data_IF_241922230457
#
_entry.id   IF_241922230457
#
_cell.length_a   1.000
_cell.length_b   1.000
_cell.length_c   1.000
_cell.angle_alpha   90.00
_cell.angle_beta   90.00
_cell.angle_gamma   90.00
#
_symmetry.space_group_name_H-M   'P 1'
#
loop_
_entity.id
_entity.type
_entity.pdbx_description
1 polymer ?
#
# COMPACT_ATOMS: atom_id res chain seq x y z
N UNK A 1 8.32 -0.14 -30.69
CA UNK A 1 8.20 0.10 -29.15
C UNK A 1 6.80 0.15 -29.51
N UNK A 2 6.18 0.59 -29.94
CA UNK A 2 4.55 0.35 -30.12
C UNK A 2 4.06 -1.01 -29.59
N UNK A 3 4.49 -1.87 -29.98
CA UNK A 3 4.13 -3.07 -29.79
C UNK A 3 3.76 -3.55 -28.28
N UNK A 4 4.93 -3.12 -27.74
CA UNK A 4 5.07 -3.96 -26.41
C UNK A 4 3.91 -2.71 -25.50
N UNK A 5 3.93 -1.18 -25.88
CA UNK A 5 2.78 -0.57 -25.29
C UNK A 5 1.09 -0.83 -25.65
N UNK A 6 0.94 -1.55 -26.52
CA UNK A 6 -0.36 -2.26 -27.26
C UNK A 6 -1.28 -3.65 -26.41
N UNK A 7 0.03 -4.06 -26.00
CA UNK A 7 0.39 -5.39 -24.80
C UNK A 7 -0.12 -5.07 -23.58
N UNK A 8 0.55 -3.94 -22.76
CA UNK A 8 0.66 -3.21 -21.66
C UNK A 8 -0.78 -3.29 -21.76
N UNK A 9 -1.33 -2.40 -22.57
CA UNK A 9 -2.95 -1.72 -22.48
C UNK A 9 -3.88 -2.75 -22.30
N UNK A 10 -3.36 -3.85 -23.02
CA UNK A 10 -4.84 -4.79 -23.28
C UNK A 10 -4.36 -5.77 -21.84
N UNK A 11 -3.17 -5.69 -21.38
CA UNK A 11 -2.82 -6.10 -19.86
C UNK A 11 -3.99 -5.40 -19.13
N UNK A 12 -3.75 -4.31 -18.53
CA UNK A 12 -4.64 -3.37 -17.97
C UNK A 12 -5.81 -3.25 -17.97
N UNK A 13 -6.40 -3.47 -19.31
CA UNK A 13 -7.84 -3.39 -19.19
C UNK A 13 -8.49 -4.77 -19.17
N UNK A 14 -7.59 -6.13 -19.12
CA UNK A 14 -7.95 -7.48 -18.60
C UNK A 14 -7.73 -7.28 -16.93
N UNK A 15 -6.80 -6.84 -16.62
CA UNK A 15 -6.58 -6.91 -15.11
C UNK A 15 -7.64 -5.80 -14.39
N UNK A 16 -8.05 -4.36 -15.17
CA UNK A 16 -9.13 -3.61 -15.10
C UNK A 16 -10.72 -4.40 -14.58
N UNK A 17 -10.83 -5.47 -15.98
CA UNK A 17 -12.31 -5.91 -15.57
C UNK A 17 -12.14 -7.30 -14.43
N UNK A 18 -11.56 -7.84 -14.03
CA UNK A 18 -11.54 -8.68 -13.33
C UNK A 18 -11.21 -8.26 -12.17
N UNK A 19 -11.44 -6.66 -11.67
CA UNK A 19 -11.22 -5.98 -10.54
C UNK A 19 -10.11 -6.10 -9.78
N UNK A 20 -9.26 -6.60 -10.29
CA UNK A 20 -7.77 -6.76 -10.05
C UNK A 20 -6.98 -5.44 -10.51
N UNK A 21 -7.19 -4.70 -9.54
CA UNK A 21 -6.19 -3.51 -9.77
C UNK A 21 -4.58 -4.32 -9.37
N UNK A 22 -3.50 -3.35 -10.29
CA UNK A 22 -2.17 -3.93 -9.84
C UNK A 22 -2.05 -4.13 -8.72
N UNK A 23 -2.97 -3.12 -7.42
CA UNK A 23 -2.39 -3.25 -6.20
C UNK A 23 -2.64 -5.01 -5.81
N UNK A 24 -3.73 -5.99 -5.88
CA UNK A 24 -3.97 -7.10 -5.67
C UNK A 24 -2.84 -8.25 -5.73
N UNK A 25 -1.82 -7.76 -4.97
CA UNK A 25 -0.66 -8.50 -4.63
C UNK A 25 0.68 -7.45 -4.79
N UNK A 26 0.20 -6.46 -4.65
CA UNK A 26 2.09 -5.74 -4.51
C UNK A 26 1.94 -5.60 -3.23
N UNK A 27 3.93 -5.97 -3.19
CA UNK A 27 4.42 -5.98 -1.84
C UNK A 27 4.23 -4.53 -1.04
N UNK A 28 4.27 -3.65 -2.00
CA UNK A 28 4.05 -1.89 -1.08
C UNK A 28 2.53 -1.39 -1.93
N UNK A 29 1.94 -0.81 -0.87
CA UNK A 29 0.88 0.21 -0.66
C UNK A 29 1.02 1.61 -0.58
N UNK A 30 -0.09 2.37 -1.46
CA UNK A 30 0.59 3.78 -1.42
C UNK A 30 -0.94 3.74 0.04
N UNK A 31 -0.73 5.04 0.69
CA UNK A 31 -1.94 5.40 1.74
C UNK A 31 -3.17 5.14 1.40
N UNK A 32 -3.75 5.58 0.31
CA UNK A 32 -5.07 5.07 -0.22
C UNK A 32 -5.34 3.99 -0.44
N UNK A 33 -4.63 2.97 -0.84
CA UNK A 33 -4.75 2.08 -1.61
C UNK A 33 -4.95 0.90 0.31
N UNK A 34 -3.99 1.54 1.55
CA UNK A 34 -4.29 0.81 2.48
C UNK A 34 -5.41 1.56 3.11
N UNK A 35 -5.67 2.64 2.77
CA UNK A 35 -7.31 2.91 3.53
C UNK A 35 -8.37 2.10 2.70
N UNK A 36 -8.74 2.00 1.44
CA UNK A 36 -9.23 1.01 1.23
C UNK A 36 -9.44 -0.47 0.98
N UNK A 37 -8.08 -0.64 1.69
CA UNK A 37 -7.80 -2.43 1.22
C UNK A 37 -8.24 -2.63 3.30
N UNK A 38 -7.48 -2.01 4.36
CA UNK A 38 -7.49 -2.49 5.50
C UNK A 38 -8.40 -1.23 6.19
N UNK A 39 -9.02 0.17 5.77
CA UNK A 39 -10.07 0.76 6.13
C UNK A 39 -8.71 1.93 7.12
N UNK A 40 -8.05 1.83 7.41
CA UNK A 40 -7.33 2.96 8.04
C UNK A 40 -7.39 4.05 6.90
N UNK A 41 -7.59 4.87 7.58
CA UNK A 41 -7.73 6.39 6.92
C UNK A 41 -6.17 7.00 6.17
N UNK A 42 -6.04 7.16 5.39
CA UNK A 42 -4.60 7.70 4.53
C UNK A 42 -3.99 8.77 5.30
N UNK A 43 -4.79 9.39 5.87
CA UNK A 43 -4.18 10.56 7.02
C UNK A 43 -3.42 10.39 8.03
N UNK A 44 -4.06 9.08 8.62
CA UNK A 44 -3.36 8.76 9.98
C UNK A 44 -2.43 7.52 9.60
N UNK A 45 -2.33 7.15 8.55
CA UNK A 45 -0.67 6.54 7.82
C UNK A 45 0.57 7.65 7.51
N UNK A 46 0.06 9.15 7.16
CA UNK A 46 0.74 9.76 6.95
C UNK A 46 1.15 10.72 8.23
N UNK A 47 0.20 10.39 9.00
CA UNK A 47 0.88 11.07 10.30
C UNK A 47 1.41 10.20 11.15
N UNK A 48 1.17 9.00 11.45
CA UNK A 48 1.96 8.26 11.78
C UNK A 48 3.50 7.80 11.50
N UNK A 49 3.85 7.62 10.42
CA UNK A 49 4.89 7.55 9.27
C UNK A 49 5.45 8.57 9.62
N UNK A 50 5.88 9.44 10.01
CA UNK A 50 6.23 11.05 10.59
C UNK A 50 6.95 10.89 12.01
N UNK A 51 6.27 9.79 12.72
CA UNK A 51 6.51 9.77 14.20
C UNK A 51 8.25 9.06 14.20
N UNK A 52 8.55 9.45 15.29
CA UNK A 52 10.02 8.25 15.76
C UNK A 52 9.69 7.10 15.46
N UNK A 53 10.84 6.41 15.22
CA UNK A 53 10.53 4.79 14.81
C UNK A 53 10.55 3.86 16.64
N UNK A 54 10.38 4.56 17.83
CA UNK A 54 10.47 4.57 18.62
C UNK A 54 9.61 4.42 19.49
N UNK A 55 8.43 5.10 18.78
CA UNK A 55 7.34 5.65 19.14
C UNK A 55 5.69 4.48 18.95
N UNK A 56 5.24 3.99 19.92
CA UNK A 56 4.42 3.31 19.87
C UNK A 56 3.05 3.25 18.88
N UNK A 57 2.81 4.11 18.32
CA UNK A 57 2.35 4.50 17.15
C UNK A 57 2.79 4.30 15.43
N UNK A 58 4.15 4.48 15.79
CA UNK A 58 4.52 4.77 14.45
C UNK A 58 4.27 3.40 13.41
N UNK A 59 4.13 4.25 12.08
CA UNK A 59 3.88 2.96 11.21
C UNK A 59 5.09 3.20 9.92
N UNK A 60 5.86 2.10 9.96
CA UNK A 60 7.11 1.62 8.87
C UNK A 60 6.07 2.71 7.52
N UNK A 61 7.04 2.86 6.84
CA UNK A 61 7.31 3.77 5.31
C UNK A 61 8.36 3.74 4.26
N UNK A 62 8.02 3.00 3.43
CA UNK A 62 9.71 3.45 2.14
C UNK A 62 8.95 4.49 1.28
N UNK A 63 10.31 4.95 0.74
CA UNK A 63 9.93 5.81 -0.52
C UNK A 63 10.98 5.03 -1.86
N UNK A 64 10.05 4.37 -2.63
CA UNK A 64 10.73 3.76 -4.01
C UNK A 64 11.61 5.08 -4.53
N UNK A 65 12.52 4.64 -5.09
CA UNK A 65 13.64 5.11 -6.04
C UNK A 65 13.54 6.46 -6.12
N UNK A 66 14.14 7.05 -4.42
CA UNK A 66 14.08 8.81 -4.18
C UNK A 66 12.33 9.45 -4.68
N UNK A 67 11.39 8.54 -5.16
CA UNK A 67 10.11 9.47 -5.19
C UNK A 67 9.84 10.43 -3.49
N UNK A 68 8.57 11.49 -3.93
CA UNK A 68 8.18 12.02 -2.96
C UNK A 68 7.35 10.77 -2.41
N UNK A 69 6.70 10.25 -2.53
CA UNK A 69 5.21 9.49 -2.27
C UNK A 69 5.49 8.07 -1.00
N UNK A 70 5.32 8.48 0.21
CA UNK A 70 5.30 6.81 0.79
C UNK A 70 4.88 5.96 0.32
N UNK A 71 4.99 4.93 0.51
CA UNK A 71 4.82 3.49 0.54
C UNK A 71 4.70 2.85 1.53
N UNK A 72 3.75 1.34 2.05
CA UNK A 72 3.46 0.77 3.27
C UNK A 72 3.50 -0.68 2.93
N UNK A 73 4.52 -1.55 3.56
CA UNK A 73 4.56 -2.80 3.60
C UNK A 73 3.31 -3.57 3.86
N UNK A 74 2.80 -4.42 3.09
CA UNK A 74 1.49 -5.34 3.55
C UNK A 74 1.41 -6.21 4.36
N UNK A 75 2.42 -6.89 4.52
CA UNK A 75 2.78 -7.43 5.43
C UNK A 75 2.64 -7.33 7.00
N UNK A 76 3.39 -6.07 6.53
CA UNK A 76 3.63 -5.32 8.05
C UNK A 76 2.12 -4.93 8.75
N UNK A 77 1.95 -4.19 7.72
CA UNK A 77 0.24 -3.44 7.76
C UNK A 77 -0.66 -4.92 8.90
N UNK A 78 -0.10 -6.09 7.94
CA UNK A 78 -1.26 -6.92 8.35
C UNK A 78 -0.90 -7.58 9.91
N UNK A 79 0.67 -7.71 10.30
CA UNK A 79 0.73 -8.07 11.31
C UNK A 79 0.44 -7.60 12.10
N UNK A 80 0.68 -5.97 12.38
CA UNK A 80 0.30 -4.49 13.44
C UNK A 80 -1.29 -4.80 13.51
N UNK A 81 -2.40 -5.04 12.70
CA UNK A 81 -3.84 -5.22 12.85
C UNK A 81 -3.88 -6.40 13.27
N UNK A 82 -3.69 -7.74 12.97
CA UNK A 82 -3.74 -8.65 13.69
C UNK A 82 -3.55 -8.80 14.96
N UNK A 83 -2.09 -8.12 15.76
CA UNK A 83 -1.78 -8.03 16.68
C UNK A 83 -2.28 -7.24 17.96
N UNK A 84 -3.40 -6.20 17.02
CA UNK A 84 -4.33 -5.60 17.77
C UNK A 84 -4.99 -6.50 18.24
N UNK A 85 -6.50 -6.91 17.20
CA UNK A 85 -7.32 -8.11 17.27
C UNK A 85 -7.28 -9.13 18.72
N UNK A 86 -5.88 -9.69 18.51
CA UNK A 86 -5.66 -10.21 19.75
C UNK A 86 -5.40 -9.89 21.27
N UNK A 87 -5.85 -8.59 21.36
CA UNK A 87 -5.94 -7.64 22.72
C UNK A 87 -6.60 -7.25 23.27
N UNK A 88 -7.94 -7.40 22.43
CA UNK A 88 -9.07 -7.38 22.40
C UNK A 88 -9.83 -8.21 23.29
#
# INVERSE_FOLDING_TARGET
MEHIDIINKKLDAILSSLGVSPAKGSKYLTAKQVEAEFGIKAQTLRNRSNLESSHKRFIPSVRLNGGRQKYFERKVLQRMINTREERV
#
